data_IF_718107543071
#
_entry.id   IF_718107543071
#
_cell.length_a   1.000
_cell.length_b   1.000
_cell.length_c   1.000
_cell.angle_alpha   90.00
_cell.angle_beta   90.00
_cell.angle_gamma   90.00
#
_symmetry.space_group_name_H-M   'P 1'
#
loop_
_entity.id
_entity.type
_entity.pdbx_description
1 polymer ?
#
# COMPACT_ATOMS: atom_id res chain seq x y z
N UNK A 1 -0.37 11.16 -14.61
CA UNK A 1 -0.51 10.61 -12.92
C UNK A 1 0.69 9.88 -12.95
N UNK A 2 0.93 10.10 -12.21
CA UNK A 2 2.39 9.72 -11.20
C UNK A 2 2.09 8.25 -10.68
N UNK A 3 2.52 7.48 -12.04
CA UNK A 3 2.60 5.89 -11.38
C UNK A 3 3.48 5.61 -10.46
N UNK A 4 4.28 6.27 -10.66
CA UNK A 4 5.55 6.33 -9.80
C UNK A 4 4.82 5.98 -8.05
N UNK A 5 3.91 6.32 -7.81
CA UNK A 5 3.39 5.88 -6.35
C UNK A 5 2.13 5.12 -6.35
N UNK A 6 2.24 3.98 -7.45
CA UNK A 6 0.90 2.71 -7.13
C UNK A 6 -0.10 3.53 -7.51
N UNK A 7 -0.23 4.10 -8.64
CA UNK A 7 -1.46 5.10 -8.97
C UNK A 7 -1.81 3.61 -10.54
N UNK A 8 -3.12 3.00 -10.33
CA UNK A 8 -3.52 2.64 -12.09
C UNK A 8 -4.59 3.11 -12.22
N UNK A 9 -4.21 3.19 -13.74
CA UNK A 9 -5.85 3.47 -14.62
C UNK A 9 -5.72 2.67 -15.11
N UNK A 10 -7.12 1.96 -15.42
CA UNK A 10 -7.65 0.58 -16.26
C UNK A 10 -8.73 1.24 -17.00
N UNK A 11 -8.64 1.08 -18.43
CA UNK A 11 -10.04 1.50 -19.64
C UNK A 11 -10.56 -0.14 -20.18
N UNK A 12 -11.46 0.09 -19.72
CA UNK A 12 -11.90 -1.16 -20.36
C UNK A 12 -12.95 -0.78 -21.95
N UNK A 13 -12.82 -1.99 -22.51
CA UNK A 13 -13.26 -2.15 -24.08
C UNK A 13 -14.56 -1.55 -24.40
N UNK A 14 -15.26 -0.88 -23.54
CA UNK A 14 -16.81 0.55 -23.77
C UNK A 14 -16.11 1.77 -23.43
N UNK A 15 -14.82 1.77 -22.42
CA UNK A 15 -14.52 3.37 -22.63
C UNK A 15 -14.79 3.84 -21.51
N UNK A 16 -14.98 2.74 -20.45
CA UNK A 16 -15.24 2.67 -19.13
C UNK A 16 -13.43 2.97 -18.32
N UNK A 17 -13.55 3.97 -17.49
CA UNK A 17 -12.25 4.03 -16.92
C UNK A 17 -12.33 3.42 -15.34
N UNK A 18 -11.46 2.88 -15.14
CA UNK A 18 -11.18 2.22 -13.39
C UNK A 18 -10.14 3.07 -13.17
N UNK A 19 -9.89 3.69 -12.01
CA UNK A 19 -9.03 4.15 -11.01
C UNK A 19 -8.25 3.31 -9.75
N UNK A 20 -7.17 3.00 -9.36
CA UNK A 20 -7.22 2.00 -8.54
C UNK A 20 -5.82 3.07 -7.27
N UNK A 21 -5.84 3.14 -6.42
CA UNK A 21 -5.84 3.87 -5.15
C UNK A 21 -5.14 3.00 -4.11
N UNK A 22 -3.57 3.02 -3.59
CA UNK A 22 -3.02 1.99 -2.50
C UNK A 22 -3.08 2.94 -1.44
N UNK A 23 -3.78 3.82 -1.31
CA UNK A 23 -3.90 4.60 0.40
C UNK A 23 -4.04 3.92 1.03
N UNK A 24 -3.66 4.24 2.45
CA UNK A 24 -3.38 4.00 3.82
C UNK A 24 -5.06 3.58 3.98
N UNK A 25 -5.70 3.93 3.91
CA UNK A 25 -7.60 3.85 4.18
C UNK A 25 -7.86 2.76 3.20
N UNK A 26 -7.71 2.94 2.00
CA UNK A 26 -8.08 1.38 1.69
C UNK A 26 -7.34 -0.11 1.55
N UNK A 27 -5.72 -0.08 1.90
CA UNK A 27 -5.11 -0.59 2.45
C UNK A 27 -5.39 -1.22 4.03
N UNK A 28 -5.71 -0.02 4.73
CA UNK A 28 -6.41 -1.04 5.94
C UNK A 28 -7.97 -1.62 5.60
N UNK A 29 -8.69 -1.24 4.75
CA UNK A 29 -10.23 -1.88 4.14
C UNK A 29 -9.92 -3.44 3.79
N UNK A 30 -8.66 -3.90 3.39
CA UNK A 30 -8.63 -5.52 3.47
C UNK A 30 -8.55 -6.28 4.48
N UNK A 31 -8.65 -5.69 5.71
CA UNK A 31 -8.78 -6.66 6.63
C UNK A 31 -7.34 -6.03 7.83
N UNK A 32 -7.18 -7.13 8.70
CA UNK A 32 -6.66 -6.66 9.76
C UNK A 32 -5.07 -6.69 9.31
N UNK A 33 -3.94 -6.23 9.97
CA UNK A 33 -2.86 -6.17 9.54
C UNK A 33 -1.81 -7.31 9.53
N UNK A 34 -2.05 -8.62 10.01
CA UNK A 34 -1.46 -9.96 9.49
C UNK A 34 -2.20 -10.32 8.43
N UNK A 35 -3.50 -9.92 8.04
CA UNK A 35 -4.52 -10.74 7.13
C UNK A 35 -3.85 -9.87 5.22
N UNK A 36 -3.45 -8.29 5.75
CA UNK A 36 -2.91 -7.87 4.85
C UNK A 36 -1.71 -7.81 4.26
N UNK A 37 -0.57 -8.47 4.98
CA UNK A 37 0.45 -8.95 4.50
C UNK A 37 -0.50 -10.80 4.35
N UNK A 38 -0.17 -11.20 4.59
CA UNK A 38 -1.05 -12.94 4.11
C UNK A 38 -2.13 -12.35 2.92
N UNK A 39 -2.01 -11.52 2.48
CA UNK A 39 -2.75 -11.38 1.24
C UNK A 39 -1.90 -11.26 0.04
N UNK A 40 -1.00 -10.05 0.57
CA UNK A 40 0.12 -9.42 -0.14
C UNK A 40 0.94 -10.93 -0.55
N UNK A 41 1.02 -11.69 -0.01
CA UNK A 41 1.79 -12.99 0.07
C UNK A 41 0.73 -13.91 -0.79
N UNK A 42 0.04 -13.94 -0.96
CA UNK A 42 -0.86 -14.80 -1.14
C UNK A 42 -1.19 -14.57 -3.09
N UNK A 43 -0.98 -13.17 -3.19
CA UNK A 43 -0.83 -12.84 -4.64
C UNK A 43 0.71 -13.33 -5.05
N UNK A 44 1.20 -14.26 -4.84
CA UNK A 44 2.31 -14.82 -5.09
C UNK A 44 2.41 -16.14 -4.98
N UNK A 45 0.92 -16.74 -4.56
CA UNK A 45 1.13 -18.25 -4.67
C UNK A 45 -0.33 -18.53 -5.64
N UNK A 46 -0.82 -19.79 -5.52
CA UNK A 46 -1.81 -20.38 -6.04
C UNK A 46 -2.85 -20.02 -6.01
N UNK A 47 -2.95 -19.13 -5.44
CA UNK A 47 -4.73 -18.15 -5.03
C UNK A 47 -4.59 -16.64 -5.40
N UNK A 48 -3.27 -16.60 -6.20
CA UNK A 48 -3.26 -15.30 -6.68
C UNK A 48 -4.46 -14.59 -7.62
N UNK A 49 -5.04 -15.24 -8.50
CA UNK A 49 -6.18 -14.82 -8.61
C UNK A 49 -7.22 -14.31 -8.30
N UNK A 50 -7.93 -15.01 -7.61
CA UNK A 50 -8.74 -14.93 -6.45
C UNK A 50 -8.61 -13.11 -5.54
N UNK A 51 -7.41 -13.69 -5.02
CA UNK A 51 -6.67 -12.43 -3.69
C UNK A 51 -6.58 -11.25 -4.64
N UNK A 52 -6.21 -11.46 -6.12
CA UNK A 52 -6.29 -9.96 -7.17
C UNK A 52 -7.50 -9.53 -7.02
N UNK A 53 -8.34 -10.25 -7.40
CA UNK A 53 -9.85 -9.73 -7.43
C UNK A 53 -10.30 -9.18 -6.61
N UNK A 54 -9.87 -9.77 -4.96
CA UNK A 54 -10.55 -9.07 -3.85
C UNK A 54 -9.50 -7.71 -3.39
N UNK A 55 -8.13 -7.49 -3.91
CA UNK A 55 -7.46 -6.37 -4.04
C UNK A 55 -7.97 -5.26 -4.47
N UNK A 56 -8.22 -5.70 -5.81
CA UNK A 56 -9.01 -4.46 -6.84
C UNK A 56 -10.02 -4.16 -6.75
N UNK A 57 -11.41 -5.00 -5.91
CA UNK A 57 -12.71 -4.57 -5.50
C UNK A 57 -12.48 -3.77 -4.25
N UNK A 58 -11.54 -3.94 -3.26
CA UNK A 58 -11.10 -2.83 -2.28
C UNK A 58 -10.53 -1.48 -2.85
N UNK A 59 -9.70 -1.81 -3.79
CA UNK A 59 -9.02 -0.54 -4.21
C UNK A 59 -8.71 0.18 -5.01
N UNK A 60 -10.08 0.08 -5.53
CA UNK A 60 -10.96 1.09 -6.99
C UNK A 60 -11.48 1.70 -6.21
N UNK A 61 -11.34 2.86 -7.12
CA UNK A 61 -12.09 4.63 -6.73
C UNK A 61 -13.68 4.58 -7.05
N UNK A 62 -13.42 3.65 -7.79
CA UNK A 62 -15.42 3.63 -8.47
C UNK A 62 -16.09 2.73 -7.83
N UNK A 63 -17.42 3.30 -7.31
CA UNK A 63 -18.15 2.31 -6.55
C UNK A 63 -18.44 0.65 -6.69
N UNK A 64 -18.65 0.10 -8.06
CA UNK A 64 -18.65 -0.90 -9.04
C UNK A 64 -17.39 -1.09 -9.78
N UNK A 65 -16.48 -1.52 -9.32
CA UNK A 65 -15.20 -2.73 -10.21
C UNK A 65 -15.91 -3.89 -10.41
N UNK A 66 -17.19 -4.54 -10.94
CA UNK A 66 -17.16 -5.57 -10.44
C UNK A 66 -17.20 -5.85 -12.33
N UNK A 67 -17.58 -5.43 -12.70
CA UNK A 67 -17.61 -5.34 -14.59
C UNK A 67 -16.60 -5.54 -15.49
N UNK A 68 -15.38 -5.05 -14.47
CA UNK A 68 -13.92 -4.90 -14.71
C UNK A 68 -12.90 -6.48 -14.15
N UNK A 69 -13.64 -6.35 -12.98
CA UNK A 69 -13.03 -7.86 -12.37
C UNK A 69 -13.86 -8.63 -12.63
N UNK A 70 -14.66 -9.07 -12.74
CA UNK A 70 -15.39 -10.33 -12.33
C UNK A 70 -16.24 -10.44 -11.25
N UNK A 71 -16.85 -10.91 -10.72
CA UNK A 71 -17.69 -11.65 -9.76
C UNK A 71 -17.93 -12.99 -9.70
N UNK A 72 -18.15 -13.16 -8.25
CA UNK A 72 -19.11 -14.80 -8.07
C UNK A 72 -20.47 -14.53 -7.46
N UNK A 73 -21.21 -15.24 -8.54
CA UNK A 73 -22.82 -15.32 -7.84
C UNK A 73 -23.20 -16.81 -7.50
N UNK A 74 -24.02 -16.72 -7.01
CA UNK A 74 -25.21 -18.13 -6.32
C UNK A 74 -25.20 -19.23 -7.87
N UNK A 75 -25.03 -18.29 -9.31
CA UNK A 75 -25.43 -18.78 -10.28
C UNK A 75 -24.22 -19.01 -11.30
N UNK A 76 -23.24 -19.02 -10.42
CA UNK A 76 -21.68 -19.44 -11.06
C UNK A 76 -20.94 -17.75 -11.03
N UNK A 77 -19.57 -18.24 -11.90
CA UNK A 77 -18.49 -16.99 -11.90
C UNK A 77 -19.22 -16.54 -13.17
N UNK A 78 -18.99 -14.77 -13.05
CA UNK A 78 -19.13 -13.72 -13.62
C UNK A 78 -17.88 -13.25 -14.07
N UNK A 79 -17.07 -13.81 -15.29
CA UNK A 79 -16.08 -12.67 -16.04
C UNK A 79 -16.00 -11.26 -15.61
N UNK A 80 -15.12 -11.14 -15.31
CA UNK A 80 -15.14 -9.70 -15.56
C UNK A 80 -14.20 -9.32 -17.51
N UNK A 81 -13.79 -8.08 -17.55
CA UNK A 81 -13.06 -7.86 -18.61
C UNK A 81 -11.77 -7.54 -18.96
N UNK A 82 -11.16 -7.76 -17.18
CA UNK A 82 -9.97 -7.79 -17.45
C UNK A 82 -9.47 -8.89 -17.02
N UNK A 83 -8.39 -9.58 -17.55
CA UNK A 83 -7.84 -11.01 -17.76
C UNK A 83 -7.08 -10.86 -16.28
N UNK A 84 -7.16 -12.27 -15.25
CA UNK A 84 -6.51 -12.72 -14.35
C UNK A 84 -5.29 -12.45 -14.54
N UNK A 85 -4.66 -12.70 -15.07
CA UNK A 85 -2.97 -12.63 -15.45
C UNK A 85 -2.30 -11.10 -14.97
N UNK A 86 -3.92 -9.84 -16.00
CA UNK A 86 -3.60 -8.11 -15.61
C UNK A 86 -3.85 -8.13 -14.13
N UNK A 87 -5.08 -8.36 -13.55
CA UNK A 87 -5.66 -7.95 -12.15
C UNK A 87 -4.56 -9.12 -11.36
N UNK A 88 -3.70 -9.63 -11.32
CA UNK A 88 -2.96 -9.87 -10.91
C UNK A 88 -1.17 -9.17 -10.71
N UNK A 89 -1.25 -8.76 -11.64
CA UNK A 89 0.14 -8.16 -12.08
C UNK A 89 -0.13 -6.32 -11.36
N UNK A 90 -1.38 -6.08 -11.56
CA UNK A 90 -2.01 -4.38 -11.09
C UNK A 90 -1.94 -4.74 -9.39
N UNK A 91 -2.68 -5.98 -8.88
CA UNK A 91 -2.59 -6.09 -7.20
C UNK A 91 -1.36 -6.07 -6.74
N UNK A 92 -0.22 -6.75 -7.41
CA UNK A 92 0.85 -6.96 -6.73
C UNK A 92 1.61 -5.29 -6.76
N UNK A 93 1.39 -4.71 -7.85
CA UNK A 93 2.15 -3.17 -7.92
C UNK A 93 1.01 -2.42 -7.05
N UNK A 94 0.11 -2.53 -6.98
CA UNK A 94 -0.49 -1.76 -5.38
C UNK A 94 -0.34 -2.08 -4.14
N UNK A 95 -0.36 -3.36 -4.25
CA UNK A 95 0.09 -3.63 -2.43
C UNK A 95 1.59 -3.66 -2.32
N UNK A 96 2.76 -3.51 -3.28
CA UNK A 96 3.98 -3.09 -3.23
C UNK A 96 3.84 -1.59 -2.43
N UNK A 97 3.36 -0.76 -3.64
CA UNK A 97 3.10 0.81 -3.13
C UNK A 97 2.18 0.85 -2.29
N UNK A 98 1.26 0.09 -1.25
CA UNK A 98 0.88 0.33 -0.61
C UNK A 98 1.37 0.08 0.62
N UNK A 99 2.00 -0.99 1.00
CA UNK A 99 2.36 -1.81 2.10
C UNK A 99 4.01 -1.84 1.79
N UNK A 100 4.67 -1.50 0.85
CA UNK A 100 6.13 -1.49 1.24
C UNK A 100 6.61 -0.44 0.93
N UNK A 101 6.12 0.24 -0.58
CA UNK A 101 7.04 1.19 -0.94
C UNK A 101 7.89 1.41 -1.96
N UNK A 102 9.29 1.81 -2.04
CA UNK A 102 9.94 1.85 -3.32
C UNK A 102 11.22 1.18 -2.22
N UNK A 103 11.08 0.28 -1.19
CA UNK A 103 12.32 -0.53 -0.80
C UNK A 103 13.33 -0.71 -1.97
N UNK A 104 14.40 -0.77 -1.77
CA UNK A 104 15.42 -0.83 -2.99
C UNK A 104 15.94 -2.40 -2.47
N UNK A 105 16.29 -4.00 -3.45
CA UNK A 105 16.58 -4.93 -2.83
C UNK A 105 17.93 -4.51 -2.06
N UNK A 106 18.12 -4.68 -0.86
CA UNK A 106 19.21 -4.58 -0.21
C UNK A 106 19.97 -6.87 -0.27
N UNK A 107 21.15 -6.58 -0.32
CA UNK A 107 21.79 -7.37 -0.59
C UNK A 107 21.80 -8.10 1.27
N UNK A 108 20.79 -8.10 1.81
CA UNK A 108 20.28 -8.09 3.12
C UNK A 108 19.26 -8.85 3.14
N UNK A 109 19.00 -10.04 4.02
CA UNK A 109 17.20 -10.51 4.31
C UNK A 109 17.28 -9.30 5.33
N UNK A 110 16.33 -8.31 4.69
CA UNK A 110 15.71 -7.36 5.97
C UNK A 110 14.56 -8.31 6.31
N UNK A 111 14.52 -8.12 7.87
CA UNK A 111 13.06 -8.92 8.71
C UNK A 111 11.89 -8.40 8.29
N UNK A 112 11.40 -9.27 7.45
CA UNK A 112 9.69 -8.76 6.84
C UNK A 112 8.73 -8.65 8.28
N UNK A 113 8.32 -7.80 7.88
CA UNK A 113 6.77 -7.62 8.86
C UNK A 113 6.18 -8.08 8.79
N UNK A 114 5.62 -9.29 9.53
CA UNK A 114 4.09 -9.91 9.56
C UNK A 114 3.18 -9.63 9.83
N UNK A 115 3.42 -7.74 9.57
CA UNK A 115 1.84 -7.31 9.94
C UNK A 115 2.17 -5.60 9.16
N UNK A 116 1.37 -5.34 9.12
CA UNK A 116 0.82 -4.15 8.72
C UNK A 116 0.12 -3.25 9.13
N UNK A 117 0.44 -2.01 10.06
CA UNK A 117 -0.98 -1.23 10.45
C UNK A 117 -0.81 0.30 10.00
N UNK A 118 -1.71 0.44 8.92
CA UNK A 118 -1.64 1.84 8.48
C UNK A 118 -1.96 2.97 9.35
N UNK A 119 -2.78 2.65 10.69
CA UNK A 119 -2.53 3.69 11.73
C UNK A 119 -1.68 4.30 11.69
N UNK A 120 -0.49 3.62 12.35
CA UNK A 120 0.87 4.18 12.44
C UNK A 120 1.31 5.13 11.80
N UNK A 121 1.05 4.90 10.07
CA UNK A 121 1.59 5.63 9.24
C UNK A 121 0.61 6.86 8.91
N UNK A 122 -0.24 6.66 9.10
CA UNK A 122 -1.42 7.72 8.99
C UNK A 122 -0.99 8.92 10.06
N UNK A 123 -0.82 8.21 11.90
CA UNK A 123 -0.19 9.13 12.70
C UNK A 123 0.89 10.27 12.34
N UNK A 124 2.01 9.32 11.85
CA UNK A 124 3.32 9.40 11.41
C UNK A 124 3.54 10.90 10.46
N UNK A 125 2.22 10.20 9.31
CA UNK A 125 2.42 11.70 8.45
C UNK A 125 1.56 12.23 9.11
N UNK A 126 0.75 12.73 10.07
CA UNK A 126 -0.05 14.33 10.65
C UNK A 126 0.97 14.63 11.64
N UNK A 127 1.79 13.65 12.37
CA UNK A 127 2.62 14.18 13.25
C UNK A 127 3.53 15.01 12.80
N UNK A 128 4.55 14.26 12.11
CA UNK A 128 5.72 14.76 11.17
C UNK A 128 6.19 15.70 9.95
N UNK A 129 4.50 15.46 9.28
CA UNK A 129 4.97 15.62 7.51
C UNK A 129 3.63 17.28 8.03
N UNK A 130 2.61 17.29 9.20
CA UNK A 130 1.86 18.16 9.54
C UNK A 130 0.47 17.83 8.59
N UNK A 131 0.48 16.88 7.82
CA UNK A 131 -1.02 16.92 7.29
C UNK A 131 -2.01 16.92 7.96
N UNK A 132 -3.17 17.25 7.31
CA UNK A 132 -4.32 16.57 8.16
C UNK A 132 -4.94 14.98 8.60
N UNK A 133 -5.77 14.30 8.62
CA UNK A 133 -5.81 12.98 9.04
C UNK A 133 -6.23 12.63 7.61
N UNK A 134 -7.09 13.35 6.65
CA UNK A 134 -7.75 13.33 5.52
C UNK A 134 -6.82 13.33 4.41
N UNK A 135 -5.65 14.11 4.31
CA UNK A 135 -4.30 13.99 3.65
C UNK A 135 -3.46 12.38 4.08
N UNK A 136 -3.52 12.26 5.06
CA UNK A 136 -2.66 11.32 5.65
C UNK A 136 -3.07 10.06 5.16
N UNK A 137 -4.40 9.57 5.60
CA UNK A 137 -5.29 8.62 5.23
C UNK A 137 -5.18 8.32 3.69
N UNK A 138 -5.23 9.12 2.39
CA UNK A 138 -4.65 9.04 1.39
C UNK A 138 -3.54 9.16 0.60
N UNK A 139 -2.53 9.19 1.73
CA UNK A 139 -1.17 8.54 0.75
C UNK A 139 -1.05 6.86 0.88
N UNK A 140 0.46 6.66 0.28
CA UNK A 140 0.55 5.53 -0.35
C UNK A 140 1.48 5.15 0.43
N UNK A 141 2.53 4.19 0.77
CA UNK A 141 3.70 3.87 1.49
C UNK A 141 4.73 4.65 0.89
N UNK A 142 4.99 4.48 -0.77
CA UNK A 142 5.92 5.16 -1.61
C UNK A 142 5.36 6.35 -1.30
N UNK A 143 4.58 7.92 -1.31
CA UNK A 143 4.45 9.06 -1.04
C UNK A 143 4.73 9.21 0.34
N UNK A 144 4.37 8.05 1.20
CA UNK A 144 5.05 8.30 2.94
C UNK A 144 6.60 8.65 2.38
N UNK A 145 6.92 7.65 2.11
CA UNK A 145 8.82 7.27 2.45
C UNK A 145 9.26 9.17 1.67
N UNK A 146 8.63 8.92 -0.04
CA UNK A 146 8.98 10.56 -0.63
C UNK A 146 8.96 11.35 0.35
N UNK A 147 7.82 11.62 0.66
CA UNK A 147 7.69 13.18 1.87
C UNK A 147 8.59 13.29 2.84
N UNK A 148 8.80 11.73 3.44
CA UNK A 148 9.09 11.63 4.87
C UNK A 148 11.03 11.89 4.47
N UNK A 149 11.23 11.52 3.34
CA UNK A 149 13.45 11.95 2.90
C UNK A 149 13.72 13.46 2.66
N UNK A 150 12.14 13.71 1.96
CA UNK A 150 12.62 15.28 1.75
C UNK A 150 12.75 16.51 2.96
N UNK A 151 11.60 15.46 3.79
CA UNK A 151 11.69 16.44 5.16
C UNK A 151 12.97 16.33 6.10
N UNK A 152 13.61 14.98 5.84
CA UNK A 152 14.12 14.47 6.87
C UNK A 152 15.26 14.01 6.01
N UNK A 153 16.18 14.82 4.75
CA UNK A 153 17.89 14.26 4.57
C UNK A 153 18.80 13.98 4.98
N UNK A 154 18.78 13.96 5.80
CA UNK A 154 19.89 14.17 6.74
C UNK A 154 19.31 12.53 7.94
N UNK A 155 18.36 11.91 7.99
CA UNK A 155 18.34 11.17 8.62
C UNK A 155 18.93 9.81 7.55
N UNK A 156 20.04 9.18 7.64
CA UNK A 156 20.86 8.17 6.72
C UNK A 156 19.54 7.18 6.28
N UNK A 157 19.58 7.36 4.64
CA UNK A 157 18.05 6.76 3.82
C UNK A 157 18.73 5.14 4.01
N UNK A 158 19.07 4.53 4.81
CA UNK A 158 19.32 3.14 5.38
C UNK A 158 18.81 2.60 6.06
N UNK A 159 17.44 3.17 6.92
CA UNK A 159 16.80 2.22 7.94
C UNK A 159 15.69 3.02 8.61
N UNK A 160 14.45 2.73 6.90
CA UNK A 160 13.31 2.88 7.78
C UNK A 160 12.72 1.52 6.89
N UNK A 161 13.16 0.52 7.24
CA UNK A 161 12.49 -1.04 6.92
C UNK A 161 11.55 -1.38 8.11
N UNK A 162 10.14 -1.03 8.07
CA UNK A 162 9.24 -2.06 9.21
C UNK A 162 9.17 -1.19 10.58
N UNK A 163 8.00 -1.59 11.40
CA UNK A 163 8.04 -1.22 12.84
C UNK A 163 8.68 -0.86 13.71
N UNK A 164 9.83 -2.02 13.41
CA UNK A 164 10.74 -2.25 14.59
C UNK A 164 11.85 -0.86 14.25
N UNK A 165 12.12 -0.52 12.55
CA UNK A 165 13.17 0.61 12.66
C UNK A 165 12.12 1.94 12.82
N UNK A 166 11.00 2.59 12.65
CA UNK A 166 10.33 3.29 13.13
C UNK A 166 10.14 3.92 14.66
N UNK A 167 10.36 2.58 15.76
CA UNK A 167 10.20 2.85 17.08
C UNK A 167 11.46 3.32 17.52
N UNK A 168 12.52 2.48 16.31
CA UNK A 168 14.33 2.97 16.93
C UNK A 168 14.49 3.81 16.19
N UNK A 169 13.66 4.64 15.48
CA UNK A 169 14.14 6.02 14.84
C UNK A 169 13.53 7.14 16.02
N UNK A 170 12.47 6.67 16.06
CA UNK A 170 11.55 7.84 16.88
C UNK A 170 11.93 7.29 18.05
N UNK A 171 12.57 6.94 18.89
CA UNK A 171 13.32 6.47 19.92
C UNK A 171 14.98 7.98 20.20
N UNK A 172 15.58 7.98 18.80
CA UNK A 172 16.82 8.44 18.21
C UNK A 172 16.24 9.53 18.42
N UNK A 173 15.25 10.28 17.62
CA UNK A 173 14.80 12.18 17.95
C UNK A 173 14.30 12.10 18.94
N UNK A 174 13.78 11.40 20.24
CA UNK A 174 13.41 11.91 21.55
C UNK A 174 14.63 11.98 22.37
N UNK A 175 16.00 10.80 22.00
CA UNK A 175 16.77 11.34 22.65
C UNK A 175 17.89 12.27 22.49
N UNK A 176 17.69 12.85 21.27
CA UNK A 176 18.39 14.32 20.70
C UNK A 176 17.65 15.36 21.36
N UNK A 177 16.53 15.50 21.62
CA UNK A 177 15.69 16.67 22.23
C UNK A 177 16.17 16.74 23.71
N UNK A 178 17.06 15.95 24.54
CA UNK A 178 17.77 16.11 26.14
C UNK A 178 19.18 16.51 25.88
N UNK A 179 19.52 17.20 25.27
CA UNK A 179 21.13 17.60 25.48
C UNK A 179 21.32 18.98 25.25
N UNK A 180 20.49 19.78 25.99
CA UNK A 180 20.80 21.37 26.50
C UNK A 180 20.52 21.69 27.50
N UNK A 181 21.35 20.68 28.70
CA UNK A 181 22.00 21.30 30.02
C UNK A 181 23.24 21.83 30.04
#
# INVERSE_FOLDING_TARGET
>A
MLVECGYVRATAGDGTEYTFAPSFSRIASLGSPKEIVSLYAGLHGPRAAIDATYVLACLCEQDDPLPLIGWDHETGHHPGTMPPAEQITIARHLMQHGIVGKAKPGTKTGDYSDSFNAAEYIAAACVHLGLSRADAENLSMTEFQIMFEMKFPDSKAKEMPGRGAYKSFMAKIKGGVCRNK
#
